data_IF_508390398921
#
_entry.id   IF_508390398921
#
_cell.length_a   1.000
_cell.length_b   1.000
_cell.length_c   1.000
_cell.angle_alpha   90.00
_cell.angle_beta   90.00
_cell.angle_gamma   90.00
#
_symmetry.space_group_name_H-M   'P 1'
#
loop_
_entity.id
_entity.type
_entity.pdbx_description
1 polymer ?
#
# COMPACT_ATOMS: atom_id res chain seq x y z
N UNK A 1 -7.83 -3.22 -10.71
CA UNK A 1 -6.74 -2.59 -9.76
C UNK A 1 -7.68 -2.81 -8.66
N UNK A 2 -7.18 -2.75 -7.38
CA UNK A 2 -7.70 -2.55 -6.09
C UNK A 2 -6.75 -2.21 -4.91
N UNK A 3 -7.44 -1.53 -3.91
CA UNK A 3 -6.79 -0.94 -3.10
C UNK A 3 -6.86 -1.99 -1.83
N UNK A 4 -5.72 -2.17 -1.02
CA UNK A 4 -5.64 -3.37 -0.13
C UNK A 4 -5.07 -2.65 1.48
N UNK A 5 -5.72 -2.78 2.61
CA UNK A 5 -5.23 -2.71 3.65
C UNK A 5 -3.78 -3.51 4.45
N UNK A 6 -3.14 -3.79 4.59
CA UNK A 6 -2.43 -4.36 5.59
C UNK A 6 -2.37 -3.95 7.24
N UNK A 7 -2.71 -5.00 8.22
CA UNK A 7 -2.95 -4.49 9.16
C UNK A 7 -2.10 -5.70 10.03
N UNK A 8 -1.36 -4.93 11.17
CA UNK A 8 -1.17 -6.42 11.95
C UNK A 8 -1.77 -5.83 13.47
N UNK A 9 -2.41 -7.36 13.66
CA UNK A 9 -3.65 -6.98 14.56
C UNK A 9 -4.54 -5.75 14.48
N UNK A 10 -4.55 -4.99 15.16
CA UNK A 10 -4.85 -3.69 15.06
C UNK A 10 -4.32 -2.54 14.73
N UNK A 11 -3.45 -2.64 14.51
CA UNK A 11 -2.23 -1.77 13.88
C UNK A 11 -2.38 -1.01 12.45
N UNK A 12 -2.61 -0.30 11.54
CA UNK A 12 -2.80 0.21 10.41
C UNK A 12 -1.20 -0.06 9.92
N UNK A 13 -0.25 -1.10 8.82
CA UNK A 13 0.71 -0.96 8.92
C UNK A 13 1.00 0.00 6.81
N UNK A 14 0.13 -0.37 6.06
CA UNK A 14 0.45 0.40 5.00
C UNK A 14 -1.16 -0.15 3.70
N UNK A 15 -1.55 0.91 3.41
CA UNK A 15 -2.14 1.04 2.07
C UNK A 15 -1.17 0.11 1.04
N UNK A 16 -2.28 -0.91 -0.24
CA UNK A 16 -1.94 -1.33 -1.28
C UNK A 16 -2.44 -1.23 -2.47
N UNK A 17 -1.79 -0.44 -3.63
CA UNK A 17 -2.21 -0.88 -4.70
C UNK A 17 -2.27 -1.85 -5.28
N UNK A 18 -2.76 -2.72 -5.92
CA UNK A 18 -2.83 -4.17 -6.24
C UNK A 18 -3.99 -4.99 -7.27
N UNK A 19 -3.18 -5.44 -7.88
CA UNK A 19 -3.96 -6.38 -9.16
C UNK A 19 -5.33 -7.80 -8.46
N UNK A 20 -4.41 -7.96 -7.48
CA UNK A 20 -5.18 -9.27 -6.32
C UNK A 20 -4.61 -9.05 -5.27
N UNK A 21 -5.33 -9.98 -4.15
CA UNK A 21 -4.96 -10.06 -2.89
C UNK A 21 -3.60 -10.53 -2.93
N UNK A 22 -3.07 -11.72 -3.24
CA UNK A 22 -2.08 -12.34 -3.76
C UNK A 22 -0.74 -11.07 -4.02
N UNK A 23 -0.89 -10.18 -5.21
CA UNK A 23 -0.15 -9.07 -5.51
C UNK A 23 -0.30 -8.55 -4.49
N UNK A 24 -0.69 -7.91 -3.86
CA UNK A 24 -0.91 -7.44 -2.85
C UNK A 24 0.00 -7.63 -1.48
N UNK A 25 0.27 -8.84 -0.87
CA UNK A 25 0.82 -9.87 -0.14
C UNK A 25 2.50 -9.55 -0.58
N UNK A 26 2.73 -9.56 -1.82
CA UNK A 26 3.68 -9.96 -2.75
C UNK A 26 4.80 -8.33 -2.85
N UNK A 27 3.80 -7.36 -2.76
CA UNK A 27 4.19 -6.09 -2.46
C UNK A 27 4.74 -5.44 -1.35
N UNK A 28 3.54 -5.80 -0.69
CA UNK A 28 3.98 -5.76 0.92
C UNK A 28 5.32 -6.28 1.70
N UNK A 29 5.21 -7.63 0.93
CA UNK A 29 6.68 -8.72 1.61
C UNK A 29 7.79 -7.89 1.31
N UNK A 30 8.51 -7.57 -0.19
CA UNK A 30 9.17 -6.79 -1.23
C UNK A 30 9.11 -5.36 -0.09
N UNK A 31 8.39 -4.72 -0.26
CA UNK A 31 8.48 -3.26 0.67
C UNK A 31 8.96 -3.34 1.96
N UNK A 32 8.60 -4.31 2.81
CA UNK A 32 9.48 -4.74 4.50
C UNK A 32 10.57 -5.50 4.29
N UNK A 33 11.07 -5.72 3.09
CA UNK A 33 12.57 -6.42 2.97
C UNK A 33 13.01 -5.64 2.51
N UNK A 34 12.88 -4.62 1.84
CA UNK A 34 13.79 -3.73 1.40
C UNK A 34 13.70 -2.49 2.89
N UNK A 35 12.88 -2.47 3.56
CA UNK A 35 13.24 -1.52 4.58
C UNK A 35 13.54 -2.41 6.12
N UNK A 36 13.96 -3.48 5.43
CA UNK A 36 14.82 -4.13 6.91
C UNK A 36 14.21 -4.32 7.84
N UNK A 37 12.88 -5.22 8.14
CA UNK A 37 12.15 -6.22 8.76
C UNK A 37 12.43 -7.01 8.85
N UNK A 38 13.36 -7.30 10.13
CA UNK A 38 14.13 -9.11 9.96
C UNK A 38 12.41 -10.16 10.60
N UNK A 39 11.27 -9.66 10.71
CA UNK A 39 10.48 -10.46 10.87
C UNK A 39 8.98 -9.95 10.74
N UNK A 40 7.98 -10.83 9.72
CA UNK A 40 6.09 -10.23 9.56
C UNK A 40 5.84 -11.01 10.42
N UNK A 41 5.18 -9.89 11.63
CA UNK A 41 4.07 -10.31 12.15
C UNK A 41 3.26 -11.08 11.32
N UNK A 42 2.38 -11.69 11.92
CA UNK A 42 0.67 -12.20 11.54
C UNK A 42 0.05 -10.69 11.00
N UNK A 43 -0.17 -10.57 9.29
CA UNK A 43 -0.52 -9.54 9.35
C UNK A 43 -2.09 -10.10 8.49
N UNK A 44 -2.96 -9.46 8.39
CA UNK A 44 -4.38 -9.38 7.67
C UNK A 44 -4.62 -8.38 6.21
N UNK A 45 -4.60 -9.30 5.45
CA UNK A 45 -4.92 -7.99 4.17
C UNK A 45 -6.48 -8.03 3.86
N UNK A 46 -6.99 -6.76 3.81
CA UNK A 46 -8.34 -6.85 3.62
C UNK A 46 -8.23 -5.71 2.55
N UNK A 47 -9.85 -5.91 1.61
CA UNK A 47 -9.53 -4.86 0.91
C UNK A 47 -10.51 -3.71 1.37
N UNK A 48 -9.84 -2.52 1.27
CA UNK A 48 -10.34 -1.28 1.68
C UNK A 48 -11.93 -0.47 1.32
N UNK A 49 -12.40 -0.48 2.60
CA UNK A 49 -13.64 0.39 1.65
C UNK A 49 -13.42 2.17 1.54
N UNK A 50 -13.10 2.70 0.86
CA UNK A 50 -12.98 3.83 -0.16
C UNK A 50 -14.04 4.85 0.10
N UNK A 51 -14.86 4.66 0.75
CA UNK A 51 -16.61 5.02 0.68
C UNK A 51 -16.60 6.74 1.02
N UNK A 52 -14.87 6.83 2.07
CA UNK A 52 -15.19 8.32 2.55
C UNK A 52 -14.22 9.22 1.42
N UNK A 53 -13.45 8.76 0.72
CA UNK A 53 -12.71 9.64 -0.11
C UNK A 53 -12.50 8.74 -2.06
N UNK A 54 -14.08 8.42 -1.77
CA UNK A 54 -14.21 7.69 -3.25
C UNK A 54 -13.54 8.43 -4.64
N UNK A 55 -13.65 9.51 -4.72
CA UNK A 55 -12.81 10.11 -5.94
C UNK A 55 -11.49 10.05 -5.72
N UNK A 56 -10.50 10.59 -4.68
CA UNK A 56 -9.26 9.72 -5.01
C UNK A 56 -8.66 8.88 -5.32
N UNK A 57 -9.75 7.87 -4.55
CA UNK A 57 -9.37 6.42 -5.14
C UNK A 57 -9.22 6.02 -6.19
N UNK A 58 -10.61 6.40 -6.96
CA UNK A 58 -10.99 6.16 -8.86
C UNK A 58 -10.00 7.19 -8.85
N UNK A 59 -9.45 7.88 -9.15
CA UNK A 59 -8.17 8.75 -9.56
C UNK A 59 -7.09 8.07 -9.60
N UNK A 60 -6.66 7.47 -8.38
CA UNK A 60 -5.69 6.74 -8.02
C UNK A 60 -5.56 5.12 -9.16
N UNK A 61 -6.67 4.80 -8.59
CA UNK A 61 -6.79 3.17 -9.82
C UNK A 61 -6.89 3.62 -11.04
N UNK A 62 -7.74 4.79 -11.41
CA UNK A 62 -7.22 4.64 -13.14
C UNK A 62 -5.41 4.84 -13.21
N UNK A 63 -4.92 5.28 -12.77
CA UNK A 63 -3.65 5.18 -13.16
C UNK A 63 -3.04 3.93 -13.29
N UNK A 64 -3.73 2.89 -12.98
CA UNK A 64 -3.21 1.67 -12.90
C UNK A 64 -2.09 1.23 -12.88
N UNK A 65 -1.56 1.55 -11.38
CA UNK A 65 0.19 1.89 -10.84
C UNK A 65 -0.06 0.72 -9.82
N UNK A 66 0.64 -0.68 -9.76
CA UNK A 66 0.52 -0.98 -8.34
C UNK A 66 1.81 -0.53 -7.41
N UNK A 67 1.74 -0.87 -6.27
CA UNK A 67 2.22 -0.22 -5.14
C UNK A 67 2.08 0.12 -3.68
N UNK A 68 3.21 0.55 -3.22
CA UNK A 68 2.40 1.29 -1.42
C UNK A 68 2.00 2.27 -1.75
N UNK A 69 0.63 2.82 -1.39
CA UNK A 69 -0.26 3.76 -1.33
C UNK A 69 0.07 4.97 0.13
N UNK A 70 0.43 6.12 -0.09
CA UNK A 70 0.47 6.87 1.01
C UNK A 70 -0.75 8.31 0.70
N UNK A 71 -1.65 8.59 1.49
CA UNK A 71 -2.99 9.16 1.40
C UNK A 71 -2.18 10.62 2.03
N UNK A 72 -2.61 11.95 1.39
CA UNK A 72 -2.59 13.11 2.22
C UNK A 72 -3.64 14.01 1.48
N UNK A 73 -4.38 14.48 2.69
CA UNK A 73 -5.83 15.37 2.43
C UNK A 73 -5.54 16.48 1.18
N UNK A 74 -4.63 17.08 0.98
CA UNK A 74 -4.39 17.71 0.05
C UNK A 74 -3.92 17.51 -1.41
N UNK A 75 -3.33 16.43 -1.24
CA UNK A 75 -2.72 15.72 -2.85
C UNK A 75 -3.41 14.52 -3.12
N UNK A 76 -4.14 13.49 -2.28
CA UNK A 76 -4.61 13.00 -2.68
C UNK A 76 -3.85 11.47 -2.50
N UNK A 77 -3.86 10.30 -3.38
CA UNK A 77 -2.59 9.31 -2.96
C UNK A 77 -1.66 9.51 -3.98
N UNK A 78 -0.20 9.07 -2.97
CA UNK A 78 0.98 9.45 -3.78
C UNK A 78 1.00 7.61 -4.30
N UNK A 79 1.57 6.87 -5.13
CA UNK A 79 1.44 5.76 -5.28
C UNK A 79 3.13 5.33 -5.17
N UNK A 80 3.74 4.58 -4.57
CA UNK A 80 5.28 4.30 -4.74
C UNK A 80 5.17 2.97 -5.33
N UNK A 81 5.68 2.81 -6.73
CA UNK A 81 6.00 1.58 -6.99
C UNK A 81 7.33 1.12 -6.70
N UNK A 82 6.88 -0.87 -6.76
CA UNK A 82 8.53 -1.77 -6.52
C UNK A 82 9.56 -0.97 -6.63
N UNK A 83 10.01 -0.59 -7.89
CA UNK A 83 10.98 0.32 -8.23
C UNK A 83 11.88 0.91 -7.13
N UNK A 84 10.77 2.00 -6.72
CA UNK A 84 11.11 3.01 -5.45
C UNK A 84 11.07 2.37 -4.26
N UNK A 85 10.82 1.47 -4.00
CA UNK A 85 11.06 0.89 -2.24
C UNK A 85 12.08 1.50 -1.93
N UNK A 86 13.52 1.34 -2.20
CA UNK A 86 14.41 1.45 -1.55
C UNK A 86 14.82 3.38 -1.24
N UNK A 87 14.10 3.79 -2.23
CA UNK A 87 13.91 5.40 -1.59
C UNK A 87 13.37 5.58 -0.75
N UNK A 88 12.81 4.75 -0.30
CA UNK A 88 11.61 5.32 0.62
C UNK A 88 12.40 4.81 2.00
N UNK A 89 13.32 4.43 1.99
CA UNK A 89 13.90 3.82 3.45
C UNK A 89 14.26 5.22 3.75
N UNK A 90 14.97 6.27 3.31
CA UNK A 90 15.18 7.58 3.66
C UNK A 90 14.41 8.74 3.99
N UNK A 91 13.31 8.40 4.33
CA UNK A 91 11.32 9.38 4.13
C UNK A 91 11.29 9.11 5.67
N UNK A 92 11.42 8.56 6.08
CA UNK A 92 11.17 7.99 7.74
C UNK A 92 11.73 7.54 8.76
#
# INVERSE_FOLDING_TARGET
MHIFEIRSGQEFEATVFAMSHDHAVELYMAWRIVNGADMLPPHEVAEYDHTQYQRHADEALSRGIAGIGHYDEHSGWTIHPPEKFEEMVDAF
#
